data_IF_047834532217
#
_entry.id   IF_047834532217
#
_cell.length_a   1.000
_cell.length_b   1.000
_cell.length_c   1.000
_cell.angle_alpha   90.00
_cell.angle_beta   90.00
_cell.angle_gamma   90.00
#
_symmetry.space_group_name_H-M   'P 1'
#
loop_
_entity.id
_entity.type
_entity.pdbx_description
1 polymer ?
#
# COMPACT_ATOMS: atom_id res chain seq x y z
N UNK A 1 22.81 -10.28 21.65
CA UNK A 1 23.03 -10.19 20.06
C UNK A 1 21.93 -9.29 19.47
N UNK A 2 21.76 -8.28 19.30
CA UNK A 2 20.86 -6.94 18.65
C UNK A 2 20.20 -7.99 17.69
N UNK A 3 18.28 -7.55 18.22
CA UNK A 3 17.14 -8.22 17.05
C UNK A 3 17.92 -7.99 15.90
N UNK A 4 18.09 -6.99 15.75
CA UNK A 4 18.52 -6.76 14.24
C UNK A 4 19.42 -7.90 13.36
N UNK A 5 20.27 -7.78 14.25
CA UNK A 5 21.60 -8.66 13.71
C UNK A 5 20.79 -9.91 13.60
N UNK A 6 20.32 -10.57 14.40
CA UNK A 6 19.94 -12.16 14.53
C UNK A 6 19.12 -12.26 13.03
N UNK A 7 18.22 -11.15 12.86
CA UNK A 7 17.22 -11.24 11.69
C UNK A 7 17.92 -11.08 10.39
N UNK A 8 19.26 -10.28 10.17
CA UNK A 8 19.96 -10.20 9.23
C UNK A 8 20.76 -11.57 9.00
N UNK A 9 21.24 -11.98 10.22
CA UNK A 9 21.97 -13.21 10.01
C UNK A 9 20.90 -14.69 9.25
N UNK A 10 19.52 -14.73 9.27
CA UNK A 10 18.79 -15.51 8.59
C UNK A 10 19.11 -15.37 7.32
N UNK A 11 19.06 -14.29 6.42
CA UNK A 11 19.67 -13.81 5.26
C UNK A 11 20.55 -13.94 4.69
N UNK A 12 21.82 -14.46 5.81
CA UNK A 12 23.49 -14.59 5.55
C UNK A 12 23.51 -12.93 4.94
N UNK A 13 23.36 -11.83 6.21
CA UNK A 13 23.95 -11.02 5.84
C UNK A 13 24.48 -10.37 7.23
N UNK A 14 25.21 -9.05 6.95
CA UNK A 14 25.87 -8.91 8.39
C UNK A 14 26.13 -6.59 8.51
N UNK A 15 25.23 -6.61 9.26
CA UNK A 15 25.60 -5.27 8.93
C UNK A 15 26.52 -4.36 9.74
N UNK A 16 26.99 -3.66 8.49
CA UNK A 16 28.08 -2.80 8.60
C UNK A 16 27.61 -1.34 9.35
N UNK A 17 26.38 -0.76 9.40
CA UNK A 17 25.94 -0.04 9.90
C UNK A 17 24.41 0.13 9.75
N UNK A 18 23.86 0.79 10.12
CA UNK A 18 22.41 0.43 10.59
C UNK A 18 21.19 1.88 10.58
N UNK A 19 20.62 2.16 10.03
CA UNK A 19 20.02 3.78 9.76
C UNK A 19 18.10 3.80 9.94
N UNK A 20 17.66 3.86 11.08
CA UNK A 20 16.33 3.71 11.22
C UNK A 20 15.78 4.70 10.17
N UNK A 21 14.69 5.03 9.40
CA UNK A 21 14.02 5.49 8.40
C UNK A 21 13.31 6.07 8.65
N UNK A 22 11.75 4.74 9.17
CA UNK A 22 10.46 5.15 9.48
C UNK A 22 10.66 4.22 10.75
N UNK A 23 9.46 4.15 11.43
CA UNK A 23 8.65 3.48 12.89
C UNK A 23 8.59 1.55 12.04
N UNK A 24 8.86 1.82 10.79
CA UNK A 24 8.68 0.44 10.21
C UNK A 24 9.74 0.08 9.25
N UNK A 25 10.47 0.70 8.77
CA UNK A 25 11.60 1.04 7.71
C UNK A 25 12.98 1.24 8.43
N UNK A 26 13.97 0.08 7.89
CA UNK A 26 15.77 0.33 8.89
C UNK A 26 16.25 0.02 7.46
N UNK A 27 17.09 1.11 6.97
CA UNK A 27 18.01 1.18 6.09
C UNK A 27 19.23 0.28 6.32
N UNK A 28 20.02 -0.71 5.85
CA UNK A 28 21.01 -1.60 6.14
C UNK A 28 21.93 -1.61 5.47
N UNK A 29 23.24 -1.08 5.98
CA UNK A 29 24.50 -0.95 4.59
C UNK A 29 25.47 -2.72 5.61
N UNK A 30 25.70 -3.45 4.21
CA UNK A 30 26.29 -4.18 4.21
C UNK A 30 27.34 -4.21 3.31
N UNK A 31 27.89 -5.56 3.66
CA UNK A 31 29.08 -5.39 2.34
C UNK A 31 29.12 -6.23 0.74
N UNK A 32 27.78 -6.56 0.72
CA UNK A 32 26.66 -7.22 -0.58
C UNK A 32 25.97 -5.91 -0.70
N UNK A 33 26.13 -4.76 -0.39
CA UNK A 33 24.96 -3.45 -0.22
C UNK A 33 24.25 -3.10 0.19
N UNK A 34 23.02 -2.36 -0.25
CA UNK A 34 22.33 -1.45 0.72
C UNK A 34 20.98 -2.20 0.75
N UNK A 35 20.42 -2.50 1.70
CA UNK A 35 19.17 -2.79 1.78
C UNK A 35 17.97 -2.32 2.57
N UNK A 36 16.93 -2.74 2.50
CA UNK A 36 15.16 -2.16 3.48
C UNK A 36 15.10 -3.47 3.76
N UNK A 37 15.28 -3.34 5.61
CA UNK A 37 14.51 -4.39 6.34
C UNK A 37 13.06 -3.39 6.74
N UNK A 38 12.17 -4.24 6.68
CA UNK A 38 11.29 -3.84 6.65
C UNK A 38 10.37 -4.65 7.93
N UNK A 39 9.92 -3.58 8.89
CA UNK A 39 9.03 -4.91 9.99
C UNK A 39 7.40 -4.97 9.83
N UNK A 40 6.68 -5.90 9.91
CA UNK A 40 5.21 -5.90 10.10
C UNK A 40 5.19 -6.60 11.07
N UNK A 41 3.22 -6.39 12.01
CA UNK A 41 2.84 -7.59 13.23
C UNK A 41 2.78 -8.79 12.67
N UNK A 42 3.64 -9.25 13.56
CA UNK A 42 3.69 -11.21 13.41
C UNK A 42 2.27 -11.58 12.74
N UNK A 43 1.21 -11.17 12.92
CA UNK A 43 0.23 -11.74 12.93
C UNK A 43 -1.03 -11.55 11.70
N UNK A 44 0.18 -10.46 10.76
CA UNK A 44 0.01 -10.24 9.34
C UNK A 44 0.98 -10.87 8.16
N UNK A 45 1.82 -11.28 8.51
CA UNK A 45 3.10 -12.30 7.83
C UNK A 45 2.26 -13.62 7.09
N UNK A 46 2.04 -14.41 7.43
CA UNK A 46 0.89 -15.45 6.80
C UNK A 46 0.14 -14.81 5.62
N UNK A 47 -0.79 -14.18 6.04
CA UNK A 47 -1.49 -13.66 4.96
C UNK A 47 -0.48 -12.82 3.17
N UNK A 48 -0.14 -11.72 3.91
CA UNK A 48 1.41 -11.46 2.70
C UNK A 48 2.34 -12.48 2.22
N UNK A 49 2.61 -13.37 3.20
CA UNK A 49 3.31 -14.63 1.91
C UNK A 49 2.60 -15.68 1.51
N UNK A 50 1.19 -15.88 1.48
CA UNK A 50 0.37 -16.16 0.88
C UNK A 50 -0.03 -15.70 -0.55
N UNK A 51 -0.39 -14.03 -0.29
CA UNK A 51 -0.30 -12.94 -1.56
C UNK A 51 1.06 -13.40 -2.31
N UNK A 52 1.77 -13.06 -1.84
CA UNK A 52 3.35 -13.11 -2.40
C UNK A 52 3.25 -14.43 -3.03
N UNK A 53 3.34 -15.87 -2.84
CA UNK A 53 3.57 -17.06 -3.43
C UNK A 53 2.27 -17.05 -4.84
N UNK A 54 1.17 -16.32 -4.39
CA UNK A 54 -0.05 -16.19 -5.38
C UNK A 54 0.51 -15.15 -6.28
N UNK A 55 1.20 -14.14 -6.05
CA UNK A 55 1.80 -13.18 -7.27
C UNK A 55 2.78 -14.21 -8.20
N UNK A 56 3.44 -14.59 -7.48
CA UNK A 56 4.61 -15.33 -7.98
C UNK A 56 4.10 -16.52 -8.52
N UNK A 57 3.25 -16.91 -8.51
CA UNK A 57 2.49 -18.18 -9.14
C UNK A 57 1.62 -17.54 -10.57
N UNK A 58 1.35 -16.78 -10.54
CA UNK A 58 0.29 -15.93 -11.81
C UNK A 58 1.11 -15.26 -12.30
N UNK A 59 2.76 -15.17 -12.75
CA UNK A 59 4.06 -14.61 -13.03
C UNK A 59 3.76 -13.07 -12.73
N UNK A 60 3.50 -12.56 -12.13
CA UNK A 60 3.73 -10.91 -11.81
C UNK A 60 4.69 -10.59 -11.14
N UNK A 61 5.53 -10.15 -11.46
CA UNK A 61 7.17 -9.17 -10.79
C UNK A 61 7.23 -7.69 -10.92
N UNK A 62 5.75 -7.16 -10.99
CA UNK A 62 6.34 -5.45 -10.96
C UNK A 62 6.25 -5.82 -9.42
N UNK A 63 7.20 -6.00 -8.71
CA UNK A 63 7.41 -5.48 -7.09
C UNK A 63 8.24 -5.44 -6.88
N UNK A 64 8.78 -5.03 -5.83
CA UNK A 64 10.10 -4.53 -4.67
C UNK A 64 10.80 -6.47 -4.61
N UNK A 65 11.10 -6.58 -5.57
CA UNK A 65 11.84 -8.32 -5.25
C UNK A 65 12.07 -8.54 -3.29
N UNK A 66 11.63 -9.29 -2.90
CA UNK A 66 11.74 -9.98 -1.30
C UNK A 66 12.44 -10.87 -1.45
N UNK A 67 13.65 -10.54 -0.42
CA UNK A 67 14.65 -11.97 -0.62
C UNK A 67 14.08 -12.52 0.98
N UNK A 68 14.54 -14.29 0.17
CA UNK A 68 14.28 -15.20 1.33
C UNK A 68 15.35 -15.71 2.13
N UNK A 69 15.29 -15.75 2.96
CA UNK A 69 15.91 -16.53 4.17
C UNK A 69 17.22 -17.73 4.01
N UNK A 70 17.77 -18.22 4.29
CA UNK A 70 18.19 -19.38 4.25
C UNK A 70 17.39 -20.56 4.51
N UNK A 71 16.50 -20.50 5.17
CA UNK A 71 15.26 -21.56 5.36
C UNK A 71 14.45 -21.17 3.99
N UNK A 72 14.69 -20.29 3.24
CA UNK A 72 13.64 -19.68 2.07
C UNK A 72 12.10 -19.75 2.28
N UNK A 73 11.90 -18.78 3.63
CA UNK A 73 10.95 -17.91 4.43
C UNK A 73 11.12 -16.77 3.56
N UNK A 74 10.13 -16.17 3.61
CA UNK A 74 9.86 -13.96 2.98
C UNK A 74 10.14 -13.74 4.56
N UNK A 75 10.13 -14.22 5.31
CA UNK A 75 9.94 -13.58 7.03
C UNK A 75 11.23 -14.03 7.89
N UNK A 76 11.77 -13.49 8.51
CA UNK A 76 12.38 -13.36 9.77
C UNK A 76 11.93 -13.13 10.94
N UNK A 77 11.72 -13.55 12.13
CA UNK A 77 10.84 -13.41 13.44
C UNK A 77 11.88 -14.26 14.60
N UNK A 78 12.30 -12.63 15.45
CA UNK A 78 12.80 -13.16 16.62
C UNK A 78 12.40 -13.57 17.55
N UNK A 79 12.54 -14.73 18.47
CA UNK A 79 11.31 -15.70 19.16
C UNK A 79 10.30 -14.97 20.16
N UNK A 80 10.83 -13.46 20.45
CA UNK A 80 9.97 -12.79 21.88
C UNK A 80 9.77 -11.67 21.35
N UNK A 81 9.58 -11.62 19.49
CA UNK A 81 9.38 -9.89 18.87
C UNK A 81 7.79 -10.20 18.50
N UNK A 82 7.43 -8.73 18.99
CA UNK A 82 5.62 -9.22 18.07
C UNK A 82 5.97 -8.43 16.77
N UNK A 83 7.32 -8.81 16.42
CA UNK A 83 7.32 -8.34 14.39
C UNK A 83 8.12 -9.16 13.45
N UNK A 84 7.99 -9.61 12.73
CA UNK A 84 7.99 -10.33 11.38
C UNK A 84 9.31 -9.05 10.78
N UNK A 85 9.97 -9.76 10.05
CA UNK A 85 10.85 -8.87 9.33
C UNK A 85 10.92 -9.50 7.82
N UNK A 86 11.37 -8.92 6.93
CA UNK A 86 11.40 -8.77 5.82
C UNK A 86 12.86 -7.70 5.04
N UNK A 87 13.49 -8.63 4.15
CA UNK A 87 14.08 -7.87 3.12
C UNK A 87 14.04 -7.55 2.09
N UNK A 88 14.30 -6.66 1.30
CA UNK A 88 14.39 -5.62 -0.09
C UNK A 88 15.57 -4.78 -0.36
N UNK A 89 15.67 -4.57 -1.41
CA UNK A 89 16.86 -3.93 -1.98
C UNK A 89 16.96 -2.82 -1.70
N UNK A 90 17.62 -2.07 -0.92
CA UNK A 90 17.20 -0.08 -0.97
C UNK A 90 17.20 0.70 -2.15
N UNK A 91 16.30 1.12 -3.02
CA UNK A 91 15.86 1.68 -4.44
C UNK A 91 15.75 2.86 -3.88
N UNK A 92 16.49 3.60 -4.66
CA UNK A 92 16.33 5.26 -4.54
C UNK A 92 15.99 5.72 -5.64
N UNK A 93 14.71 6.53 -5.38
CA UNK A 93 14.50 7.75 -6.86
C UNK A 93 15.30 8.55 -7.24
N UNK A 94 15.91 7.83 -7.94
CA UNK A 94 16.43 9.16 -8.81
C UNK A 94 15.86 9.91 -9.80
N UNK A 95 16.18 10.87 -10.16
CA UNK A 95 15.24 12.02 -10.59
C UNK A 95 13.89 12.23 -10.61
N UNK A 96 13.62 13.52 -10.52
CA UNK A 96 11.96 13.96 -10.24
C UNK A 96 11.68 14.60 -11.30
N UNK A 97 12.11 14.50 -12.32
CA UNK A 97 11.75 15.23 -13.76
C UNK A 97 10.90 14.15 -14.74
N UNK A 98 10.48 13.08 -14.14
CA UNK A 98 9.39 12.77 -14.94
C UNK A 98 8.15 12.20 -13.91
N UNK A 99 7.73 13.27 -13.62
CA UNK A 99 6.65 13.12 -12.09
C UNK A 99 5.35 12.70 -13.35
N UNK A 100 5.20 13.37 -14.38
CA UNK A 100 3.74 13.54 -14.82
C UNK A 100 3.50 11.98 -15.07
N UNK A 101 4.50 11.28 -16.49
CA UNK A 101 4.37 9.73 -16.74
C UNK A 101 4.08 8.59 -15.04
N UNK A 102 4.69 8.92 -14.61
CA UNK A 102 4.50 8.14 -13.45
C UNK A 102 3.13 7.68 -12.75
N UNK A 103 2.44 8.61 -12.71
CA UNK A 103 0.96 8.36 -12.82
C UNK A 103 0.60 7.27 -13.61
N UNK A 104 0.83 7.72 -14.89
CA UNK A 104 0.29 6.72 -15.77
C UNK A 104 0.58 5.26 -15.92
N UNK A 105 1.91 5.00 -15.67
CA UNK A 105 2.92 3.93 -14.92
C UNK A 105 1.69 3.30 -14.09
N UNK A 106 1.56 4.17 -13.02
CA UNK A 106 1.24 3.56 -11.59
C UNK A 106 -0.41 2.37 -12.23
N UNK A 107 -0.83 3.59 -12.98
CA UNK A 107 -2.35 2.82 -13.35
C UNK A 107 -2.09 1.95 -14.09
N UNK A 108 -1.04 1.77 -14.85
CA UNK A 108 -1.40 0.54 -16.09
C UNK A 108 -1.19 -0.62 -15.08
N UNK A 109 0.26 -0.13 -14.28
CA UNK A 109 1.07 -1.41 -13.12
C UNK A 109 -0.74 -2.23 -12.44
N UNK A 110 -1.05 -1.13 -12.09
CA UNK A 110 -2.44 -1.70 -10.94
C UNK A 110 -3.06 -2.03 -12.30
N UNK A 111 -3.53 -1.85 -13.52
CA UNK A 111 -4.31 -2.69 -14.06
C UNK A 111 -4.19 -4.14 -14.63
N UNK A 112 -2.61 -4.08 -14.97
CA UNK A 112 -1.84 -5.20 -15.31
C UNK A 112 -2.08 -6.57 -13.84
N UNK A 113 -1.82 -5.54 -12.26
CA UNK A 113 -2.03 -6.41 -11.09
C UNK A 113 -3.23 -7.17 -11.10
N UNK A 114 -4.50 -6.10 -11.07
CA UNK A 114 -5.87 -6.67 -11.25
C UNK A 114 -5.97 -7.62 -12.08
N UNK A 115 -5.81 -7.28 -13.69
CA UNK A 115 -6.11 -8.66 -14.59
C UNK A 115 -5.31 -9.83 -14.52
N UNK A 116 -4.16 -9.87 -13.21
CA UNK A 116 -3.70 -11.15 -13.17
C UNK A 116 -3.93 -11.95 -12.11
N UNK A 117 -4.70 -11.10 -11.25
CA UNK A 117 -4.81 -11.50 -9.73
C UNK A 117 -6.71 -11.73 -9.94
N UNK A 118 -7.48 -11.67 -10.61
CA UNK A 118 -8.58 -11.63 -11.00
C UNK A 118 -9.12 -13.26 -10.64
N UNK A 119 -10.42 -13.41 -9.82
CA UNK A 119 -11.15 -14.44 -9.69
C UNK A 119 -12.22 -14.23 -9.35
N UNK A 120 -13.15 -14.97 -9.73
CA UNK A 120 -14.67 -15.11 -9.60
C UNK A 120 -14.63 -16.00 -7.80
N UNK A 121 -15.50 -15.29 -7.21
CA UNK A 121 -15.53 -15.59 -5.97
C UNK A 121 -17.02 -15.73 -5.48
N UNK A 122 -17.55 -16.73 -5.10
CA UNK A 122 -19.27 -16.46 -4.32
C UNK A 122 -19.64 -14.97 -3.62
N UNK A 123 -20.17 -14.24 -3.73
CA UNK A 123 -20.35 -13.70 -2.75
C UNK A 123 -22.34 -13.34 -2.16
N UNK A 124 -22.33 -13.16 -0.91
CA UNK A 124 -24.21 -13.04 -0.96
C UNK A 124 -24.17 -10.80 -0.34
N UNK A 125 -25.92 -10.84 -0.82
CA UNK A 125 -25.96 -9.99 -0.65
C UNK A 125 -26.05 -9.08 0.52
N UNK A 126 -25.32 -10.02 1.95
CA UNK A 126 -25.26 -9.76 3.43
C UNK A 126 -23.99 -8.90 3.35
N UNK A 127 -22.70 -9.68 2.24
CA UNK A 127 -21.20 -9.07 2.09
C UNK A 127 -21.51 -7.88 1.34
N UNK A 128 -22.60 -8.21 0.11
CA UNK A 128 -22.08 -6.52 -0.64
C UNK A 128 -23.11 -5.38 0.21
N UNK A 129 -23.89 -5.30 0.71
CA UNK A 129 -24.26 -4.34 1.73
C UNK A 129 -23.64 -4.07 2.92
N UNK A 130 -22.61 -4.80 3.44
CA UNK A 130 -21.35 -4.67 4.50
C UNK A 130 -20.52 -3.88 3.85
N UNK A 131 -20.03 -4.51 2.68
CA UNK A 131 -19.32 -3.95 1.64
C UNK A 131 -19.20 -2.15 1.38
N UNK A 132 -20.65 -2.21 0.56
CA UNK A 132 -21.34 -0.85 0.34
C UNK A 132 -21.04 -0.04 1.41
N UNK A 133 -21.91 -0.54 2.54
CA UNK A 133 -21.90 0.57 4.41
C UNK A 133 -20.85 1.04 4.17
N UNK A 134 -19.90 0.14 4.28
CA UNK A 134 -18.58 0.24 4.95
C UNK A 134 -17.46 1.46 4.07
N UNK A 135 -17.67 1.46 2.83
CA UNK A 135 -17.15 1.92 1.95
C UNK A 135 -18.05 3.57 2.35
N UNK A 136 -19.05 3.79 1.95
CA UNK A 136 -19.69 4.58 2.05
C UNK A 136 -19.53 5.62 3.10
N UNK A 137 -19.73 4.99 4.08
CA UNK A 137 -19.45 5.61 5.33
C UNK A 137 -18.18 6.31 5.46
N UNK A 138 -17.48 5.78 5.24
CA UNK A 138 -15.83 6.15 5.03
C UNK A 138 -15.47 7.07 4.43
N UNK A 139 -15.71 7.61 3.20
CA UNK A 139 -15.79 8.41 2.06
C UNK A 139 -16.55 9.71 2.58
N UNK A 140 -17.85 9.41 2.95
CA UNK A 140 -18.88 10.55 3.42
C UNK A 140 -18.05 10.79 4.74
N UNK A 141 -17.41 10.23 5.43
CA UNK A 141 -16.55 10.63 7.01
C UNK A 141 -15.32 12.12 6.69
N UNK A 142 -15.00 10.87 5.65
CA UNK A 142 -13.60 11.42 4.98
C UNK A 142 -14.07 13.31 4.20
N UNK A 143 -15.10 12.70 3.60
CA UNK A 143 -15.52 13.95 2.99
C UNK A 143 -16.14 15.25 4.05
N UNK A 144 -16.59 15.02 5.10
CA UNK A 144 -16.84 15.81 6.36
C UNK A 144 -15.84 16.39 6.97
N UNK A 145 -14.74 15.91 7.35
CA UNK A 145 -13.78 16.11 7.69
C UNK A 145 -12.48 16.76 7.10
N UNK A 146 -12.86 16.64 5.33
CA UNK A 146 -12.27 17.44 5.39
C UNK A 146 -12.87 19.21 4.90
N UNK A 147 -14.35 19.35 4.40
CA UNK A 147 -15.14 20.44 4.74
C UNK A 147 -15.14 20.77 5.87
N UNK A 148 -14.93 20.54 7.01
CA UNK A 148 -14.96 21.22 8.24
C UNK A 148 -13.34 21.49 8.27
N UNK A 149 -12.13 21.22 8.12
CA UNK A 149 -11.27 21.25 7.94
C UNK A 149 -10.92 22.77 7.19
N UNK A 150 -11.43 22.81 5.76
CA UNK A 150 -11.44 23.92 4.99
C UNK A 150 -12.51 25.35 5.67
N UNK A 151 -13.70 25.23 6.20
CA UNK A 151 -14.20 25.72 7.22
C UNK A 151 -13.14 26.39 8.05
N UNK A 152 -12.62 25.74 8.73
CA UNK A 152 -11.43 26.46 9.53
C UNK A 152 -10.40 27.14 9.26
N UNK A 153 -9.78 26.83 8.21
CA UNK A 153 -9.07 27.16 7.59
C UNK A 153 -9.30 28.66 6.90
N UNK A 154 -10.11 28.95 6.65
CA UNK A 154 -10.77 30.08 5.68
C UNK A 154 -11.64 31.32 7.24
N UNK A 155 -11.37 30.95 8.11
CA UNK A 155 -11.65 31.58 9.47
C UNK A 155 -10.14 32.12 9.79
N UNK A 156 -9.32 31.66 9.64
CA UNK A 156 -7.48 32.36 10.09
C UNK A 156 -7.57 33.12 9.27
N UNK A 157 -7.20 34.28 10.11
CA UNK A 157 -6.52 35.52 9.43
C UNK A 157 -5.48 35.55 8.46
N UNK A 158 -4.47 33.84 7.83
CA UNK A 158 -3.89 33.79 7.54
C UNK A 158 -3.73 32.08 7.34
N UNK A 159 -3.92 32.26 6.40
CA UNK A 159 -4.15 30.13 6.32
C UNK A 159 -2.19 30.00 5.69
N UNK A 160 -1.88 28.82 6.91
CA UNK A 160 -0.82 27.74 6.39
C UNK A 160 -0.19 27.60 4.81
N UNK A 161 0.55 27.38 4.27
CA UNK A 161 0.67 27.29 2.88
C UNK A 161 0.35 25.65 2.73
N UNK A 162 -0.28 24.62 3.90
CA UNK A 162 -0.68 23.47 3.71
C UNK A 162 -2.36 23.65 3.21
N UNK A 163 -2.38 24.30 4.26
CA UNK A 163 -4.14 24.89 4.02
C UNK A 163 -4.88 25.79 2.97
N UNK A 164 -4.23 27.01 2.55
CA UNK A 164 -4.01 27.46 1.30
C UNK A 164 -3.40 26.18 0.28
N UNK A 165 -2.81 25.34 -0.10
CA UNK A 165 -3.28 24.19 -0.95
C UNK A 165 -4.09 23.60 -1.08
N UNK A 166 -4.91 22.88 0.59
CA UNK A 166 -5.89 22.00 0.39
C UNK A 166 -7.20 22.87 0.03
N UNK A 167 -7.02 24.28 0.78
CA UNK A 167 -8.23 25.48 -0.64
C UNK A 167 -8.22 25.37 -1.54
N UNK A 168 -7.19 25.26 -2.31
CA UNK A 168 -7.21 25.42 -3.64
C UNK A 168 -7.50 24.52 -4.61
N UNK A 169 -7.06 23.16 -4.15
CA UNK A 169 -7.86 21.40 -4.45
C UNK A 169 -9.16 21.07 -4.26
N UNK A 170 -9.60 22.14 -3.25
CA UNK A 170 -10.91 21.76 -2.42
C UNK A 170 -12.26 21.07 -3.34
N UNK A 171 -12.36 21.96 -4.32
CA UNK A 171 -13.21 21.83 -5.49
C UNK A 171 -13.44 20.67 -6.61
N UNK A 172 -12.43 20.20 -6.71
CA UNK A 172 -11.37 18.96 -7.40
C UNK A 172 -11.71 18.13 -6.49
N UNK A 173 -11.45 17.86 -5.41
CA UNK A 173 -11.32 16.82 -4.43
C UNK A 173 -13.08 16.57 -3.90
N UNK A 174 -13.77 17.46 -3.87
CA UNK A 174 -14.90 17.37 -3.73
C UNK A 174 -16.18 16.97 -4.55
N UNK A 175 -15.81 17.58 -5.97
CA UNK A 175 -16.27 16.64 -7.17
C UNK A 175 -15.91 15.31 -7.60
N UNK A 176 -14.50 14.89 -7.03
CA UNK A 176 -13.87 13.41 -7.48
C UNK A 176 -14.50 12.30 -6.02
N UNK A 177 -15.07 12.87 -4.78
CA UNK A 177 -15.43 12.05 -4.25
C UNK A 177 -17.17 12.07 -4.67
N UNK A 178 -18.14 13.05 -4.90
CA UNK A 178 -19.49 13.10 -5.19
C UNK A 178 -19.41 11.76 -6.55
N UNK A 179 -18.46 11.86 -7.24
CA UNK A 179 -18.43 10.94 -8.44
C UNK A 179 -18.06 9.63 -7.87
N UNK A 180 -17.09 9.47 -6.64
CA UNK A 180 -16.49 8.51 -6.31
C UNK A 180 -17.77 7.69 -5.50
N UNK A 181 -18.53 8.03 -5.21
CA UNK A 181 -19.84 7.84 -4.57
C UNK A 181 -20.96 7.52 -5.62
N UNK A 182 -21.12 7.89 -6.03
CA UNK A 182 -22.20 7.90 -7.57
C UNK A 182 -21.89 6.77 -8.43
N UNK A 183 -20.28 5.78 -7.90
CA UNK A 183 -20.14 4.67 -9.12
C UNK A 183 -20.08 3.72 -7.97
N UNK A 184 -20.00 4.20 -6.82
CA UNK A 184 -20.07 3.37 -5.73
C UNK A 184 -21.55 2.80 -5.76
N UNK A 185 -22.51 3.65 -5.81
CA UNK A 185 -24.19 3.59 -5.89
C UNK A 185 -24.10 2.55 -6.94
N UNK A 186 -23.91 3.03 -8.19
CA UNK A 186 -24.05 2.54 -9.62
C UNK A 186 -23.40 0.95 -9.34
N UNK A 187 -22.46 0.85 -8.56
CA UNK A 187 -21.45 -0.70 -8.39
C UNK A 187 -22.63 -1.19 -7.44
N UNK A 188 -23.31 -1.01 -6.18
CA UNK A 188 -24.40 -1.60 -5.10
C UNK A 188 -25.44 -2.24 -6.04
N UNK A 189 -25.83 -1.23 -7.18
CA UNK A 189 -27.01 -1.45 -7.50
C UNK A 189 -27.04 -2.53 -8.93
N UNK A 190 -25.84 -2.63 -9.49
CA UNK A 190 -25.71 -3.50 -10.41
C UNK A 190 -25.00 -5.39 -9.47
N UNK A 191 -24.79 -5.12 -8.39
CA UNK A 191 -24.33 -6.22 -7.35
C UNK A 191 -25.64 -6.52 -6.97
N UNK A 192 -26.52 -6.12 -6.72
CA UNK A 192 -28.18 -6.33 -5.87
C UNK A 192 -28.58 -7.97 -6.34
N UNK A 193 -28.28 -8.25 -7.71
CA UNK A 193 -29.14 -9.63 -8.19
C UNK A 193 -28.09 -10.94 -8.70
N UNK A 194 -26.75 -10.43 -8.27
CA UNK A 194 -25.22 -10.92 -8.18
C UNK A 194 -25.26 -11.94 -7.30
N UNK A 195 -24.68 -13.40 -7.71
CA UNK A 195 -24.57 -14.65 -6.25
C UNK A 195 -22.77 -14.73 -6.91
N UNK A 196 -22.08 -13.96 -7.73
CA UNK A 196 -20.86 -13.88 -7.91
C UNK A 196 -20.31 -12.56 -8.31
N UNK A 197 -18.49 -12.61 -7.69
CA UNK A 197 -18.24 -11.29 -7.75
C UNK A 197 -16.68 -11.39 -8.00
N UNK A 198 -16.42 -10.38 -8.96
CA UNK A 198 -14.77 -10.20 -9.45
C UNK A 198 -13.74 -9.61 -8.10
N UNK A 199 -13.07 -10.49 -7.86
CA UNK A 199 -12.03 -9.98 -6.60
C UNK A 199 -10.47 -9.96 -7.40
N UNK A 200 -9.98 -8.91 -6.91
CA UNK A 200 -8.66 -8.42 -7.19
C UNK A 200 -7.60 -8.55 -6.00
N UNK A 201 -6.27 -9.19 -6.15
CA UNK A 201 -5.65 -8.46 -5.30
C UNK A 201 -5.31 -7.18 -5.41
N UNK A 202 -5.69 -5.92 -4.46
CA UNK A 202 -5.11 -4.52 -4.10
C UNK A 202 -3.83 -4.53 -3.30
N UNK A 203 -3.44 -3.27 -3.08
CA UNK A 203 -2.21 -2.80 -2.95
C UNK A 203 -2.75 -2.62 -1.39
N UNK A 204 -3.81 -2.13 -1.33
CA UNK A 204 -4.81 -1.81 -0.31
C UNK A 204 -4.15 0.02 0.62
N UNK A 205 -2.96 0.58 0.34
CA UNK A 205 -2.57 2.33 -0.24
C UNK A 205 -1.64 2.38 -0.78
N UNK A 206 -2.19 2.21 -1.93
CA UNK A 206 -1.64 3.25 -3.25
C UNK A 206 -1.44 4.82 -2.90
N UNK A 207 0.29 4.70 -3.37
CA UNK A 207 0.69 6.16 -3.48
C UNK A 207 1.74 6.40 -4.48
N UNK A 208 1.90 7.22 -4.67
CA UNK A 208 3.24 7.75 -5.88
C UNK A 208 4.55 7.00 -5.35
N UNK A 209 4.70 7.20 -3.78
CA UNK A 209 5.74 7.13 -3.28
C UNK A 209 6.30 5.89 -3.16
N UNK A 210 5.04 4.74 -3.30
CA UNK A 210 5.16 3.30 -3.19
C UNK A 210 5.50 2.48 -4.45
N UNK A 211 5.48 3.84 -5.87
CA UNK A 211 6.49 3.44 -7.24
C UNK A 211 7.23 3.72 -7.46
N UNK A 212 8.36 2.58 -8.05
CA UNK A 212 9.82 3.29 -8.52
C UNK A 212 9.80 2.55 -9.65
N UNK A 213 10.11 3.11 -11.24
CA UNK A 213 10.69 2.90 -12.08
C UNK A 213 11.73 2.47 -12.23
N UNK A 214 11.83 0.91 -12.52
CA UNK A 214 13.63 0.86 -12.52
C UNK A 214 13.81 0.43 -14.43
N UNK A 215 14.50 1.15 -14.74
CA UNK A 215 15.34 1.44 -15.74
C UNK A 215 16.41 0.14 -15.93
#
# INVERSE_FOLDING_TARGET
MDEIQSVLYEYGLEAEYIEPVSPVVIKVYTKQGVFALKRVKANRHMQFTEQMLELESKGYRSFVPIYRTKSGSFFSSHRESQYAYYLMPWLTNEKREEQDDKHEYLFQEIARLHKRTEVMMDITEQEIEAHYTQIKTKWETEKDMYERFIERAEQTWYMSPFELAAAMYFSEAMSASEFALERLEDWHEEMKDKETTRVVLNHGQLSIHHFCIMM
#
